data_IF_885488739544
#
_entry.id   IF_885488739544
#
_cell.length_a   1.000
_cell.length_b   1.000
_cell.length_c   1.000
_cell.angle_alpha   90.00
_cell.angle_beta   90.00
_cell.angle_gamma   90.00
#
_symmetry.space_group_name_H-M   'P 1'
#
loop_
_entity.id
_entity.type
_entity.pdbx_description
1 polymer ?
#
# COMPACT_ATOMS: atom_id res chain seq x y z
N UNK A 1 1.81 -11.47 -9.94
CA UNK A 1 1.76 -9.90 -10.85
C UNK A 1 1.67 -8.89 -9.75
N UNK A 2 2.86 -8.00 -10.23
CA UNK A 2 2.31 -6.67 -9.25
C UNK A 2 1.44 -5.88 -9.95
N UNK A 3 0.73 -5.17 -8.24
CA UNK A 3 -0.54 -4.46 -8.57
C UNK A 3 -0.01 -3.19 -7.81
N UNK A 4 -0.64 -1.64 -8.57
CA UNK A 4 -0.19 -0.55 -8.08
C UNK A 4 -1.31 -0.21 -7.70
N UNK A 5 -2.05 0.63 -6.20
CA UNK A 5 -2.65 1.56 -6.34
C UNK A 5 -2.84 3.04 -7.02
N UNK A 6 -2.04 3.27 -7.58
CA UNK A 6 -1.20 4.47 -8.40
C UNK A 6 -1.27 5.58 -7.53
N UNK A 7 -1.43 6.80 -7.64
CA UNK A 7 -0.59 7.79 -6.69
C UNK A 7 -2.08 8.28 -5.91
N UNK A 8 -2.75 8.04 -4.87
CA UNK A 8 -3.31 8.93 -4.01
C UNK A 8 -3.23 9.66 -3.31
N UNK A 9 -3.91 10.96 -4.18
CA UNK A 9 -3.48 12.33 -3.57
C UNK A 9 -4.24 12.69 -2.00
N UNK A 10 -2.95 13.20 -1.15
CA UNK A 10 -2.66 13.76 -0.09
C UNK A 10 -2.69 14.55 0.53
N UNK A 11 -3.14 15.93 0.13
CA UNK A 11 -2.89 17.46 -0.04
C UNK A 11 -4.32 17.94 0.85
N UNK A 12 -5.13 17.37 1.47
CA UNK A 12 -6.18 17.90 2.36
C UNK A 12 -5.45 18.92 3.54
N UNK A 13 -6.25 20.08 3.75
CA UNK A 13 -5.71 21.09 4.63
C UNK A 13 -6.46 20.60 6.21
N UNK A 14 -5.38 20.80 7.28
CA UNK A 14 -5.36 19.97 8.57
C UNK A 14 -6.30 19.22 8.86
N UNK A 15 -6.02 18.19 9.72
CA UNK A 15 -6.30 16.97 10.24
C UNK A 15 -6.77 15.87 9.26
N UNK A 16 -7.15 16.52 8.26
CA UNK A 16 -8.10 14.96 7.20
C UNK A 16 -6.83 14.36 6.28
N UNK A 17 -5.76 14.86 5.92
CA UNK A 17 -4.56 13.98 5.13
C UNK A 17 -4.16 12.80 6.08
N UNK A 18 -3.51 11.96 5.14
CA UNK A 18 -3.18 10.41 5.61
C UNK A 18 -2.01 10.57 6.35
N UNK A 19 -1.81 10.62 7.83
CA UNK A 19 -0.17 10.20 8.44
C UNK A 19 -0.06 8.61 8.45
N UNK A 20 -0.80 7.58 7.93
CA UNK A 20 -0.52 6.34 7.82
C UNK A 20 -1.34 5.89 6.65
N UNK A 21 -0.16 5.07 6.06
CA UNK A 21 -1.33 3.89 4.62
C UNK A 21 -1.37 2.91 5.92
N UNK A 22 -2.65 2.26 5.96
CA UNK A 22 -2.50 0.86 6.36
C UNK A 22 -2.96 -0.42 5.24
N UNK A 23 -1.84 -1.15 4.89
CA UNK A 23 -2.21 -1.92 3.87
C UNK A 23 -3.07 -3.44 4.93
N UNK A 24 -4.10 -4.20 4.45
CA UNK A 24 -4.72 -5.20 5.06
C UNK A 24 -4.28 -6.44 3.66
N UNK A 25 -4.00 -7.87 3.86
CA UNK A 25 -3.53 -8.47 3.32
C UNK A 25 -4.51 -9.98 4.04
N UNK A 26 -5.05 -10.45 3.11
CA UNK A 26 -5.98 -11.86 3.42
C UNK A 26 -5.40 -13.16 2.61
N UNK A 27 -5.09 -14.06 2.63
CA UNK A 27 -4.65 -15.18 2.44
C UNK A 27 -5.98 -15.64 2.22
N UNK A 28 -6.60 -16.32 1.09
CA UNK A 28 -7.55 -16.84 0.48
C UNK A 28 -7.51 -18.49 0.59
N UNK A 29 -6.25 -18.70 0.58
CA UNK A 29 -6.35 -20.13 0.36
C UNK A 29 -5.23 -20.90 1.57
N UNK A 30 -5.15 -22.32 1.25
CA UNK A 30 -4.64 -22.96 2.09
C UNK A 30 -3.26 -23.16 2.37
N UNK A 31 -2.46 -22.75 1.67
CA UNK A 31 -0.96 -22.64 1.60
C UNK A 31 -0.34 -21.11 2.07
N UNK A 32 0.87 -21.44 2.48
CA UNK A 32 1.21 -19.98 2.76
C UNK A 32 1.67 -19.47 1.96
N UNK A 33 1.95 -18.17 1.67
CA UNK A 33 2.48 -17.36 0.86
C UNK A 33 3.49 -16.25 1.52
N UNK A 34 4.11 -15.79 -0.10
CA UNK A 34 4.94 -14.88 0.65
C UNK A 34 3.89 -13.25 -0.76
N UNK A 35 4.50 -12.20 0.82
CA UNK A 35 3.61 -10.80 0.09
C UNK A 35 4.69 -10.07 0.01
N UNK A 36 5.14 -9.26 -0.75
CA UNK A 36 6.02 -8.22 -1.49
C UNK A 36 5.39 -6.53 -1.65
N UNK A 37 5.67 -5.98 -0.72
CA UNK A 37 5.00 -4.77 -0.71
C UNK A 37 6.32 -3.56 -0.73
N UNK A 38 6.26 -2.01 -1.80
CA UNK A 38 6.32 -0.99 -1.48
C UNK A 38 5.53 0.30 -1.32
N UNK A 39 6.14 1.10 -0.60
CA UNK A 39 5.46 2.37 -0.17
C UNK A 39 5.95 3.24 -0.86
N UNK A 40 5.60 4.16 -1.79
CA UNK A 40 6.09 5.38 -1.89
C UNK A 40 5.39 6.46 -1.83
N UNK A 41 6.03 7.80 -1.44
CA UNK A 41 5.23 9.33 -1.60
C UNK A 41 5.73 10.12 -2.45
N UNK A 42 5.35 11.29 -2.44
CA UNK A 42 5.87 12.39 -3.00
C UNK A 42 5.25 13.70 -1.98
N UNK A 43 6.69 13.97 -2.04
CA UNK A 43 7.06 15.00 -0.79
C UNK A 43 7.36 16.34 -1.78
N UNK A 44 6.23 17.31 -0.55
CA UNK A 44 6.03 18.52 -1.31
C UNK A 44 7.10 19.67 -1.63
N UNK A 45 8.32 19.48 -1.31
CA UNK A 45 9.74 20.22 -1.88
C UNK A 45 10.20 19.72 -3.44
N UNK A 46 10.29 18.06 -2.99
CA UNK A 46 10.91 17.57 -4.24
C UNK A 46 9.60 17.19 -5.53
N UNK A 47 8.52 17.20 -5.15
CA UNK A 47 7.54 16.61 -5.90
C UNK A 47 7.99 15.03 -6.80
N UNK A 48 9.07 14.21 -6.57
CA UNK A 48 9.36 12.72 -7.10
C UNK A 48 8.67 11.86 -6.25
N UNK A 49 8.17 10.92 -6.75
CA UNK A 49 8.08 9.44 -6.30
C UNK A 49 9.47 8.87 -5.25
N UNK A 50 9.38 9.06 -4.56
CA UNK A 50 10.31 8.32 -3.30
C UNK A 50 10.05 7.24 -2.68
N UNK A 51 10.75 5.99 -2.93
CA UNK A 51 10.37 4.69 -1.85
C UNK A 51 11.08 5.18 -0.40
N UNK A 52 9.79 4.84 0.25
CA UNK A 52 10.07 4.90 1.76
C UNK A 52 10.45 3.49 2.38
N UNK A 53 9.56 2.41 1.71
CA UNK A 53 9.05 1.26 2.95
C UNK A 53 9.52 0.35 1.69
N UNK A 54 10.26 -0.37 2.10
CA UNK A 54 9.63 -1.79 1.27
C UNK A 54 9.98 -2.96 2.54
N UNK A 55 9.00 -3.66 2.41
CA UNK A 55 8.87 -5.14 3.29
C UNK A 55 8.37 -6.42 2.74
N UNK A 56 8.91 -7.54 3.35
CA UNK A 56 8.30 -8.57 2.09
C UNK A 56 8.06 -9.79 3.94
N UNK A 57 6.82 -10.60 3.70
CA UNK A 57 6.35 -10.95 4.91
C UNK A 57 5.82 -12.46 3.99
N UNK A 58 5.82 -13.55 4.92
CA UNK A 58 4.85 -14.84 4.79
C UNK A 58 3.87 -14.90 5.41
N UNK A 59 2.82 -15.22 5.00
CA UNK A 59 1.49 -15.23 5.76
C UNK A 59 1.00 -16.49 5.54
N UNK A 60 0.52 -17.14 5.96
CA UNK A 60 -0.49 -18.20 6.73
C UNK A 60 -1.38 -18.28 5.78
N UNK A 61 -1.69 -19.94 5.10
CA UNK A 61 -3.23 -20.28 4.81
C UNK A 61 -4.15 -19.89 5.60
N UNK A 62 -5.09 -19.35 5.25
CA UNK A 62 -6.20 -18.85 5.78
C UNK A 62 -6.03 -17.76 6.77
N UNK A 63 -4.85 -16.58 7.02
CA UNK A 63 -5.10 -15.95 7.55
C UNK A 63 -4.98 -13.99 7.46
N UNK A 64 -4.94 -13.22 8.15
CA UNK A 64 -4.55 -12.19 7.62
C UNK A 64 -3.47 -11.32 8.32
N UNK A 65 -3.19 -10.08 7.61
CA UNK A 65 -2.15 -9.22 8.57
C UNK A 65 -1.99 -7.79 8.35
N UNK A 66 -1.91 -7.18 8.87
CA UNK A 66 -2.16 -5.48 8.45
C UNK A 66 -0.62 -4.84 8.90
N UNK A 67 -0.46 -4.28 7.99
CA UNK A 67 0.59 -2.88 7.88
C UNK A 67 0.49 -2.10 7.85
N UNK A 68 1.34 -1.23 9.19
CA UNK A 68 1.32 0.02 9.00
C UNK A 68 2.58 0.77 8.44
N UNK A 69 2.66 1.74 7.95
CA UNK A 69 3.02 2.85 7.34
C UNK A 69 3.10 4.41 7.48
N UNK A 70 4.10 5.00 8.16
CA UNK A 70 3.53 6.37 8.23
C UNK A 70 4.34 6.56 7.12
N UNK A 71 3.56 8.24 7.30
CA UNK A 71 3.55 8.88 5.13
C UNK A 71 3.18 10.42 5.47
N UNK A 72 3.29 10.82 7.04
CA UNK A 72 2.86 12.04 7.34
C UNK A 72 3.40 13.47 6.49
N UNK A 73 2.58 14.51 6.04
CA UNK A 73 3.32 15.53 5.37
C UNK A 73 3.46 15.40 3.67
N UNK A 74 3.12 14.25 3.42
CA UNK A 74 3.46 14.16 1.81
C UNK A 74 2.08 14.52 0.80
N UNK A 75 2.51 14.86 0.19
CA UNK A 75 1.17 15.11 -0.90
C UNK A 75 0.86 13.92 -1.44
N UNK A 76 1.24 13.13 -1.43
CA UNK A 76 0.89 11.77 -2.50
C UNK A 76 1.59 10.54 -1.84
N UNK A 77 0.51 9.61 -2.57
CA UNK A 77 1.04 8.22 -1.32
C UNK A 77 0.98 7.23 -2.66
N UNK A 78 1.68 6.10 -2.92
CA UNK A 78 1.34 4.82 -3.67
C UNK A 78 1.63 3.62 -3.21
N UNK A 79 1.40 2.78 -3.00
CA UNK A 79 1.84 1.15 -2.47
C UNK A 79 1.51 0.15 -4.10
N UNK A 80 2.60 -0.31 -3.77
CA UNK A 80 2.96 -1.73 -5.07
C UNK A 80 2.90 -2.52 -4.63
N UNK A 81 2.21 -3.60 -4.72
CA UNK A 81 2.10 -4.80 -3.89
C UNK A 81 2.83 -6.03 -5.25
N UNK A 82 3.27 -7.44 -4.60
CA UNK A 82 3.35 -8.61 -5.40
C UNK A 82 2.95 -9.75 -4.01
N UNK A 83 2.54 -10.60 -4.73
CA UNK A 83 2.13 -11.92 -3.72
C UNK A 83 3.04 -12.87 -4.57
N UNK A 84 3.56 -14.61 -4.19
CA UNK A 84 4.37 -15.27 -4.36
C UNK A 84 3.86 -16.90 -3.80
N UNK A 85 3.55 -17.45 -4.30
CA UNK A 85 3.40 -19.51 -3.53
C UNK A 85 2.57 -19.97 -5.25
N UNK A 86 2.26 -21.16 -4.14
CA UNK A 86 1.83 -22.21 -4.92
C UNK A 86 -0.13 -21.54 -4.77
N UNK A 87 -0.65 -21.81 -6.05
CA UNK A 87 -2.30 -21.45 -5.72
C UNK A 87 -3.15 -19.97 -5.43
N UNK A 88 -2.14 -19.33 -5.16
CA UNK A 88 -1.73 -18.00 -4.63
C UNK A 88 -3.10 -17.27 -5.32
N UNK A 89 -3.68 -17.19 -3.80
CA UNK A 89 -5.10 -15.92 -3.96
C UNK A 89 -5.14 -15.18 -3.20
N UNK A 90 -5.20 -13.57 -3.10
CA UNK A 90 -4.81 -12.79 -2.41
C UNK A 90 -5.76 -11.60 -2.12
N UNK A 91 -6.78 -11.29 -1.26
CA UNK A 91 -7.25 -10.34 -1.18
C UNK A 91 -6.80 -9.42 -0.16
N UNK A 92 -6.19 -7.74 -0.91
CA UNK A 92 -5.49 -7.08 -0.59
C UNK A 92 -6.79 -5.60 -0.17
N UNK A 93 -6.59 -4.91 0.93
CA UNK A 93 -7.12 -2.95 0.51
C UNK A 93 -5.82 -2.47 1.52
N UNK A 94 -6.19 -1.13 0.57
CA UNK A 94 -4.71 -0.35 1.13
C UNK A 94 -6.14 1.43 1.74
N UNK A 95 -6.12 1.53 2.54
CA UNK A 95 -6.27 2.67 3.45
C UNK A 95 -5.52 3.53 4.16
N UNK A 96 -5.69 5.23 3.52
CA UNK A 96 -5.08 6.45 4.43
C UNK A 96 -6.00 6.61 5.58
N UNK A 97 -5.30 6.29 6.70
CA UNK A 97 -5.65 6.56 8.24
C UNK A 97 -4.81 8.39 8.52
N UNK A 98 -5.69 9.05 9.03
CA UNK A 98 -5.48 10.56 9.82
C UNK A 98 -4.43 9.83 11.28
N UNK A 99 -4.22 11.14 11.69
CA UNK A 99 -3.16 11.57 12.88
C UNK A 99 -4.06 9.98 14.06
N UNK A 100 -5.16 10.03 14.10
CA UNK A 100 -5.99 9.42 15.17
C UNK A 100 -5.93 8.10 14.77
N UNK A 101 -6.18 7.84 13.56
CA UNK A 101 -6.30 6.45 13.22
C UNK A 101 -7.68 6.54 12.45
N UNK A 102 -8.25 7.42 12.03
CA UNK A 102 -9.78 6.86 11.62
C UNK A 102 -9.35 7.10 9.94
N UNK A 103 -10.29 6.65 9.18
CA UNK A 103 -10.35 6.85 7.57
C UNK A 103 -10.73 7.68 6.82
N UNK A 104 -9.53 8.40 6.35
CA UNK A 104 -9.46 9.24 5.41
C UNK A 104 -10.78 9.46 3.86
N UNK A 105 -11.42 10.08 4.08
CA UNK A 105 -12.79 9.62 3.23
C UNK A 105 -11.57 9.90 1.48
N UNK A 106 -12.08 9.08 0.61
CA UNK A 106 -11.74 9.35 -0.80
C UNK A 106 -10.06 8.25 -0.94
N UNK A 107 -9.71 8.12 0.44
CA UNK A 107 -8.48 6.94 0.57
C UNK A 107 -8.04 5.40 0.53
N UNK A 108 -9.47 5.34 0.29
CA UNK A 108 -9.75 3.61 0.03
C UNK A 108 -9.56 3.09 -0.74
N UNK A 109 -8.74 2.52 -1.38
CA UNK A 109 -8.40 1.60 -2.58
C UNK A 109 -8.36 -0.11 -2.56
N UNK A 110 -9.51 -0.05 -3.23
CA UNK A 110 -10.35 -1.46 -3.06
C UNK A 110 -9.49 -2.26 -4.68
N UNK A 111 -9.63 -3.81 -4.34
CA UNK A 111 -9.00 -4.24 -5.43
C UNK A 111 -9.54 -4.27 -6.57
N UNK A 112 -10.66 -3.72 -6.36
CA UNK A 112 -11.15 -3.45 -8.11
C UNK A 112 -10.70 -2.17 -8.81
N UNK A 113 -10.24 -1.62 -8.17
CA UNK A 113 -9.18 -0.01 -8.07
C UNK A 113 -7.73 -0.46 -8.82
N UNK A 114 -7.38 -1.79 -8.66
CA UNK A 114 -5.82 -1.49 -8.91
C UNK A 114 -5.27 -1.66 -9.95
N UNK A 115 -4.35 -0.94 -10.20
CA UNK A 115 -3.95 -1.39 -11.87
C UNK A 115 -2.58 -2.40 -11.88
N UNK A 116 -2.65 -3.44 -12.77
CA UNK A 116 -1.56 -4.11 -12.60
C UNK A 116 -0.34 -3.56 -13.53
N UNK A 117 1.17 -4.28 -13.24
CA UNK A 117 2.06 -3.31 -13.36
C UNK A 117 2.73 -4.78 -13.41
N UNK A 118 3.98 -4.14 -14.69
CA UNK A 118 4.81 -5.60 -14.94
C UNK A 118 5.87 -5.89 -14.68
N UNK A 119 6.02 -4.73 -13.45
CA UNK A 119 7.77 -4.63 -12.69
C UNK A 119 7.05 -3.79 -11.32
N UNK A 120 7.89 -3.80 -10.14
CA UNK A 120 8.05 -3.01 -9.24
C UNK A 120 8.87 -1.60 -10.09
N UNK A 121 8.19 -0.15 -9.38
CA UNK A 121 9.06 0.92 -9.52
C UNK A 121 10.50 0.74 -9.08
N UNK A 122 11.33 1.27 -9.84
CA UNK A 122 12.73 1.15 -9.66
C UNK A 122 13.04 2.86 -8.73
N UNK A 123 13.35 2.94 -7.54
CA UNK A 123 13.84 3.54 -6.95
C UNK A 123 14.55 4.58 -7.34
N UNK A 124 14.20 5.53 -7.64
CA UNK A 124 14.91 6.98 -7.88
C UNK A 124 16.36 7.24 -6.79
N UNK A 125 17.38 6.90 -7.05
CA UNK A 125 18.69 7.00 -6.22
C UNK A 125 19.18 8.25 -5.86
#
# INVERSE_FOLDING_TARGET
MPFTTGLVTNTRSFGTAASTVAVNTRNITSTPILVLLEVYVVPPDTNTLTLVYVTGFNLAGHSSDTREFSIAGDLAWEVQLDQSGILSEVAFSVFGLDEFGNLVPGQNIKVADWMEITAFSTPIV
#
